data_IF_463780569130
#
_entry.id   IF_463780569130
#
_cell.length_a   1.000
_cell.length_b   1.000
_cell.length_c   1.000
_cell.angle_alpha   90.00
_cell.angle_beta   90.00
_cell.angle_gamma   90.00
#
_symmetry.space_group_name_H-M   'P 1'
#
loop_
_entity.id
_entity.type
_entity.pdbx_description
1 polymer ?
#
# COMPACT_ATOMS: atom_id res chain seq x y z
N UNK A 1 -68.08 -56.30 120.86
CA UNK A 1 -68.09 -57.36 119.81
C UNK A 1 -68.34 -57.06 118.64
N UNK A 2 -69.65 -55.55 118.70
CA UNK A 2 -69.95 -54.56 117.75
C UNK A 2 -69.31 -53.70 117.25
N UNK A 3 -68.98 -52.94 118.20
CA UNK A 3 -67.73 -52.18 117.61
C UNK A 3 -66.73 -52.62 116.91
N UNK A 4 -65.81 -53.50 117.22
CA UNK A 4 -64.97 -54.22 116.58
C UNK A 4 -65.28 -54.44 114.99
N UNK A 5 -66.81 -55.58 115.04
CA UNK A 5 -67.28 -55.65 113.37
C UNK A 5 -67.28 -54.45 113.30
N UNK A 6 -67.63 -53.34 113.45
CA UNK A 6 -67.84 -51.73 112.46
C UNK A 6 -66.65 -51.20 111.67
N UNK A 7 -65.83 -51.01 113.19
CA UNK A 7 -64.06 -51.17 112.48
C UNK A 7 -63.90 -51.57 111.52
N UNK A 8 -64.05 -53.33 111.66
CA UNK A 8 -63.30 -54.28 111.01
C UNK A 8 -64.15 -54.25 109.24
N UNK A 9 -65.57 -53.96 109.20
CA UNK A 9 -66.28 -53.45 107.90
C UNK A 9 -65.95 -51.95 107.18
N UNK A 10 -65.53 -50.96 108.11
CA UNK A 10 -65.22 -49.71 107.49
C UNK A 10 -63.46 -49.51 106.59
N UNK A 11 -62.97 -50.92 107.51
CA UNK A 11 -61.37 -50.91 107.28
C UNK A 11 -61.00 -52.14 105.95
N UNK A 12 -62.09 -52.32 105.84
CA UNK A 12 -62.76 -53.56 104.25
C UNK A 12 -63.27 -52.53 103.38
N UNK A 13 -63.67 -51.76 103.77
CA UNK A 13 -64.65 -50.49 102.12
C UNK A 13 -63.47 -50.08 101.92
N UNK A 14 -62.51 -49.35 102.85
CA UNK A 14 -61.33 -48.37 102.73
C UNK A 14 -60.34 -49.13 101.93
N UNK A 15 -60.15 -50.67 102.05
CA UNK A 15 -59.36 -51.40 101.47
C UNK A 15 -59.58 -52.00 100.37
N UNK A 16 -60.97 -52.00 99.65
CA UNK A 16 -61.56 -51.96 98.54
C UNK A 16 -61.39 -51.00 97.98
N UNK A 17 -61.64 -49.66 98.28
CA UNK A 17 -61.75 -47.96 97.51
C UNK A 17 -60.00 -47.96 97.47
N UNK A 18 -58.93 -48.72 97.95
CA UNK A 18 -57.76 -48.58 97.54
C UNK A 18 -57.30 -49.38 96.55
N UNK A 19 -57.73 -50.32 96.73
CA UNK A 19 -57.54 -51.35 95.73
C UNK A 19 -58.26 -51.09 94.34
N UNK A 20 -59.36 -50.46 93.90
CA UNK A 20 -60.13 -49.66 92.97
C UNK A 20 -59.28 -48.41 92.41
N UNK A 21 -58.22 -47.84 93.46
CA UNK A 21 -57.85 -46.26 93.17
C UNK A 21 -56.55 -47.33 92.52
N UNK A 22 -55.77 -48.01 93.27
CA UNK A 22 -54.39 -48.82 92.70
C UNK A 22 -54.89 -49.37 90.95
N UNK A 23 -55.44 -50.15 90.68
CA UNK A 23 -55.71 -50.67 89.59
C UNK A 23 -56.21 -49.32 88.65
N UNK A 24 -56.96 -48.45 88.86
CA UNK A 24 -56.94 -47.33 87.72
C UNK A 24 -55.65 -46.70 88.00
N UNK A 25 -54.68 -46.08 88.63
CA UNK A 25 -53.58 -45.89 88.78
C UNK A 25 -52.49 -46.32 87.21
N UNK A 26 -52.53 -47.82 87.93
CA UNK A 26 -51.61 -48.40 87.29
C UNK A 26 -52.43 -48.96 85.71
N UNK A 27 -53.57 -48.61 85.15
CA UNK A 27 -53.96 -48.20 83.91
C UNK A 27 -53.20 -47.18 83.43
N UNK A 28 -53.33 -45.84 84.51
CA UNK A 28 -53.33 -44.62 83.82
C UNK A 28 -51.78 -44.76 83.42
N UNK A 29 -50.60 -45.23 84.41
CA UNK A 29 -49.58 -45.34 84.10
C UNK A 29 -49.16 -46.30 82.89
N UNK A 30 -49.81 -47.04 82.60
CA UNK A 30 -49.60 -47.97 81.37
C UNK A 30 -49.90 -47.02 80.04
N UNK A 31 -51.06 -46.06 80.37
CA UNK A 31 -51.78 -45.12 79.31
C UNK A 31 -50.66 -44.43 78.53
N UNK A 32 -50.18 -43.69 79.73
CA UNK A 32 -49.15 -42.34 80.26
C UNK A 32 -47.23 -43.13 79.14
N UNK A 33 -47.33 -44.24 79.58
CA UNK A 33 -46.04 -44.73 79.61
C UNK A 33 -46.14 -45.36 77.76
N UNK A 34 -47.42 -45.00 77.09
CA UNK A 34 -47.64 -45.89 75.57
C UNK A 34 -47.64 -44.40 75.15
N UNK A 35 -48.62 -43.52 75.44
CA UNK A 35 -48.00 -42.24 74.77
C UNK A 35 -46.48 -41.38 75.23
N UNK A 36 -45.56 -41.98 75.78
CA UNK A 36 -44.37 -41.58 76.08
C UNK A 36 -43.26 -42.28 74.91
N UNK A 37 -43.68 -43.66 74.64
CA UNK A 37 -43.24 -44.54 73.35
C UNK A 37 -43.23 -43.74 72.61
N UNK A 38 -44.75 -43.48 71.90
CA UNK A 38 -45.00 -42.75 70.82
C UNK A 38 -44.59 -41.33 70.64
N UNK A 39 -44.36 -40.37 71.61
CA UNK A 39 -44.00 -39.57 71.32
C UNK A 39 -42.68 -39.55 71.17
N UNK A 40 -41.40 -40.32 71.64
CA UNK A 40 -40.25 -40.84 71.60
C UNK A 40 -40.03 -41.00 70.16
N UNK A 41 -40.84 -42.24 69.98
CA UNK A 41 -40.86 -42.61 68.70
C UNK A 41 -40.67 -41.56 66.95
N UNK A 42 -41.94 -40.28 67.57
CA UNK A 42 -42.29 -39.30 66.65
C UNK A 42 -41.45 -38.28 66.68
N UNK A 43 -40.48 -37.90 68.29
CA UNK A 43 -39.43 -36.84 68.11
C UNK A 43 -37.85 -37.60 67.19
N UNK A 44 -37.83 -39.18 67.44
CA UNK A 44 -37.19 -39.69 66.58
C UNK A 44 -37.12 -39.55 65.57
N UNK A 45 -38.82 -39.59 64.77
CA UNK A 45 -38.36 -39.36 63.49
C UNK A 45 -37.99 -38.18 62.77
N UNK A 46 -38.36 -36.87 63.49
CA UNK A 46 -38.24 -35.29 63.35
C UNK A 46 -37.05 -35.45 63.23
N UNK A 47 -36.44 -35.89 64.74
CA UNK A 47 -34.90 -35.57 64.10
C UNK A 47 -34.04 -36.47 63.38
N UNK A 48 -34.54 -37.35 62.96
CA UNK A 48 -34.32 -38.22 61.05
C UNK A 48 -34.34 -37.12 60.33
N UNK A 49 -35.60 -36.39 60.28
CA UNK A 49 -36.12 -35.42 59.50
C UNK A 49 -34.97 -34.07 58.88
N UNK A 50 -34.79 -33.49 60.48
CA UNK A 50 -34.02 -32.46 60.51
C UNK A 50 -32.60 -32.71 59.99
N UNK A 51 -31.79 -33.63 60.36
CA UNK A 51 -30.90 -34.00 59.95
C UNK A 51 -30.52 -34.19 58.26
N UNK A 52 -31.83 -35.03 57.52
CA UNK A 52 -32.01 -35.09 56.16
C UNK A 52 -32.09 -33.67 55.68
N UNK A 53 -33.01 -32.78 55.99
CA UNK A 53 -33.36 -31.40 55.61
C UNK A 53 -32.14 -30.52 55.73
N UNK A 54 -30.83 -30.37 56.43
CA UNK A 54 -30.07 -29.76 56.95
C UNK A 54 -28.74 -29.93 55.55
N UNK A 55 -28.81 -31.92 56.11
CA UNK A 55 -27.41 -32.18 54.52
C UNK A 55 -28.33 -31.45 53.07
N UNK A 56 -29.46 -31.40 53.17
CA UNK A 56 -30.06 -31.12 51.51
C UNK A 56 -30.03 -29.73 51.51
N UNK A 57 -30.20 -28.88 52.15
CA UNK A 57 -29.87 -27.22 52.46
C UNK A 57 -28.38 -26.70 52.47
N UNK A 58 -27.64 -27.73 53.11
CA UNK A 58 -26.01 -27.37 53.13
C UNK A 58 -25.48 -27.57 51.81
N UNK A 59 -25.95 -28.87 50.89
CA UNK A 59 -25.68 -29.34 48.92
C UNK A 59 -26.26 -28.31 48.45
N UNK A 60 -27.47 -27.85 48.50
CA UNK A 60 -28.09 -26.61 48.00
C UNK A 60 -27.22 -25.15 48.02
N UNK A 61 -26.77 -24.97 48.95
CA UNK A 61 -25.96 -23.80 49.13
C UNK A 61 -24.64 -24.48 48.92
N UNK A 62 -23.94 -24.84 48.72
CA UNK A 62 -22.83 -25.27 48.06
C UNK A 62 -22.86 -25.24 46.89
N UNK A 63 -23.83 -25.69 45.86
CA UNK A 63 -24.01 -25.90 44.32
C UNK A 63 -24.49 -24.31 43.90
N UNK A 64 -25.52 -23.62 44.77
CA UNK A 64 -25.43 -21.77 44.42
C UNK A 64 -23.93 -21.13 44.81
N UNK A 65 -23.38 -21.77 45.69
CA UNK A 65 -22.48 -20.74 45.70
C UNK A 65 -21.45 -20.74 44.21
N UNK A 66 -21.27 -22.21 43.74
CA UNK A 66 -20.20 -22.63 43.00
C UNK A 66 -20.90 -21.71 41.27
N UNK A 67 -22.17 -21.87 41.48
CA UNK A 67 -22.95 -21.46 40.31
C UNK A 67 -22.74 -20.00 40.26
N UNK A 68 -22.64 -19.03 41.40
CA UNK A 68 -22.40 -17.84 41.51
C UNK A 68 -20.71 -17.67 41.02
N UNK A 69 -19.83 -18.36 41.44
CA UNK A 69 -18.43 -18.01 41.41
C UNK A 69 -18.00 -18.48 39.64
N UNK A 70 -19.13 -19.37 39.02
CA UNK A 70 -19.22 -19.16 37.37
C UNK A 70 -19.56 -18.49 36.65
N UNK A 71 -20.81 -17.78 37.24
CA UNK A 71 -21.38 -16.85 36.69
C UNK A 71 -20.45 -14.97 36.75
N UNK A 72 -19.83 -15.68 37.48
CA UNK A 72 -19.00 -14.27 37.73
C UNK A 72 -17.84 -13.92 37.04
N UNK A 73 -17.33 -15.92 36.69
CA UNK A 73 -16.12 -15.93 36.18
C UNK A 73 -16.80 -15.43 34.31
N UNK A 74 -17.51 -16.01 34.29
CA UNK A 74 -18.00 -15.54 32.39
C UNK A 74 -18.65 -14.07 32.51
N UNK A 75 -19.07 -13.74 33.28
CA UNK A 75 -19.55 -11.78 33.48
C UNK A 75 -17.99 -11.52 32.93
N UNK A 76 -16.52 -11.79 34.25
CA UNK A 76 -15.59 -11.36 33.67
C UNK A 76 -15.41 -11.34 32.39
N UNK A 77 -15.09 -13.01 31.41
CA UNK A 77 -14.55 -13.20 30.47
C UNK A 77 -15.61 -12.40 29.10
N UNK A 78 -16.83 -12.07 29.67
CA UNK A 78 -17.79 -11.39 28.72
C UNK A 78 -17.39 -10.06 28.47
N UNK A 79 -17.15 -9.38 29.71
CA UNK A 79 -16.66 -8.03 29.80
C UNK A 79 -15.33 -7.59 29.01
N UNK A 80 -14.47 -8.74 29.57
CA UNK A 80 -12.95 -8.94 28.38
C UNK A 80 -13.34 -8.77 27.05
N UNK A 81 -13.96 -10.00 26.50
CA UNK A 81 -14.39 -10.26 24.58
C UNK A 81 -15.13 -8.57 24.46
N UNK A 82 -15.87 -8.34 25.10
CA UNK A 82 -16.82 -6.74 24.80
C UNK A 82 -15.74 -6.04 24.74
N UNK A 83 -14.79 -5.71 25.37
CA UNK A 83 -13.47 -4.54 25.32
C UNK A 83 -12.95 -4.89 24.17
N UNK A 84 -12.47 -6.63 24.22
CA UNK A 84 -11.50 -6.81 22.51
C UNK A 84 -12.28 -6.82 21.67
N UNK A 85 -13.75 -6.54 20.79
CA UNK A 85 -14.51 -6.23 19.87
C UNK A 85 -14.54 -4.88 19.94
N UNK A 86 -14.82 -4.06 20.31
CA UNK A 86 -14.76 -2.41 21.05
C UNK A 86 -13.16 -2.34 19.93
N UNK A 87 -11.97 -2.67 20.46
CA UNK A 87 -10.91 -2.29 19.92
C UNK A 87 -10.65 -2.74 18.75
N UNK A 88 -11.15 -3.95 18.36
CA UNK A 88 -10.73 -4.58 16.79
C UNK A 88 -11.91 -3.52 16.25
N UNK A 89 -12.84 -3.02 16.70
CA UNK A 89 -13.64 -2.11 15.63
C UNK A 89 -13.04 -0.71 15.05
N UNK A 90 -12.64 -0.09 16.35
CA UNK A 90 -11.49 0.80 16.41
C UNK A 90 -10.26 0.76 15.35
N UNK A 91 -9.57 -0.15 14.92
CA UNK A 91 -8.49 -0.71 14.35
C UNK A 91 -9.49 -0.91 12.70
N UNK A 92 -10.74 -1.47 12.42
CA UNK A 92 -11.08 -1.51 11.68
C UNK A 92 -11.62 -0.27 10.49
N UNK A 93 -11.80 0.40 11.79
CA UNK A 93 -11.92 2.13 11.38
C UNK A 93 -10.54 2.76 10.43
N UNK A 94 -9.86 1.99 11.32
CA UNK A 94 -8.40 3.06 11.18
C UNK A 94 -8.38 2.29 9.72
N UNK A 95 -8.36 1.24 9.71
CA UNK A 95 -7.71 0.30 8.49
C UNK A 95 -8.40 1.22 7.40
N UNK A 96 -9.74 1.33 7.36
CA UNK A 96 -10.47 1.66 6.27
C UNK A 96 -10.08 3.24 5.79
N UNK A 97 -9.85 3.96 7.31
CA UNK A 97 -9.33 5.16 6.22
C UNK A 97 -7.80 5.24 5.52
N UNK A 98 -6.90 4.15 5.90
CA UNK A 98 -5.89 4.35 5.27
C UNK A 98 -5.74 3.57 3.88
N UNK A 99 -6.74 2.43 3.79
CA UNK A 99 -7.56 2.45 2.75
C UNK A 99 -8.19 3.64 1.44
N UNK A 100 -8.80 4.16 2.40
CA UNK A 100 -8.83 5.22 1.40
C UNK A 100 -7.97 6.03 0.75
N UNK A 101 -7.13 6.62 1.93
CA UNK A 101 -5.99 7.56 1.28
C UNK A 101 -4.94 6.46 0.04
N UNK A 102 -4.78 5.34 0.56
CA UNK A 102 -4.09 4.09 -0.15
C UNK A 102 -5.49 4.23 -1.27
N UNK A 103 -6.00 4.24 -1.92
CA UNK A 103 -6.93 4.28 -3.40
C UNK A 103 -6.84 5.72 -3.78
N UNK A 104 -7.01 7.14 -3.34
CA UNK A 104 -6.92 8.29 -3.49
C UNK A 104 -5.37 8.29 -4.05
N UNK A 105 -4.44 8.05 -3.79
CA UNK A 105 -2.96 7.68 -4.30
C UNK A 105 -2.71 7.10 -5.09
N UNK A 106 -3.39 5.69 -4.96
CA UNK A 106 -3.33 4.75 -6.21
C UNK A 106 -3.72 5.56 -7.65
N UNK A 107 -4.60 6.38 -7.39
CA UNK A 107 -5.75 6.71 -8.56
C UNK A 107 -4.72 8.18 -9.21
N UNK A 108 -4.40 8.72 -8.02
CA UNK A 108 -3.48 10.15 -8.28
C UNK A 108 -2.26 9.19 -9.32
N UNK A 109 -1.24 8.37 -8.76
CA UNK A 109 -0.12 7.87 -9.19
C UNK A 109 -0.51 7.32 -10.94
N UNK A 110 -1.50 6.27 -11.36
CA UNK A 110 -2.41 6.00 -12.94
C UNK A 110 -2.82 7.38 -13.31
N UNK A 111 -2.92 8.43 -13.14
CA UNK A 111 -3.29 9.65 -13.89
C UNK A 111 -1.84 10.62 -14.14
N UNK A 112 -0.90 10.62 -13.22
CA UNK A 112 0.34 10.92 -13.77
C UNK A 112 1.23 9.94 -14.70
N UNK A 113 0.93 8.54 -14.72
CA UNK A 113 1.60 7.56 -15.78
C UNK A 113 0.78 7.87 -16.87
N UNK A 114 -0.32 7.94 -17.00
CA UNK A 114 -1.01 8.41 -18.03
C UNK A 114 -0.56 9.38 -18.77
N UNK A 115 -0.67 10.67 -18.22
CA UNK A 115 -0.02 12.02 -18.57
C UNK A 115 1.46 12.08 -19.14
N UNK A 116 2.40 11.46 -18.20
CA UNK A 116 4.08 11.08 -18.88
C UNK A 116 3.85 10.30 -20.23
N UNK A 117 2.73 9.26 -20.16
CA UNK A 117 2.90 8.50 -21.25
C UNK A 117 2.21 9.58 -22.51
N UNK A 118 1.27 10.03 -22.56
CA UNK A 118 0.99 11.10 -23.27
C UNK A 118 1.73 12.09 -23.88
N UNK A 119 2.91 13.14 -22.94
CA UNK A 119 3.52 13.40 -23.49
C UNK A 119 4.83 12.83 -24.11
N UNK A 120 5.56 11.54 -23.58
CA UNK A 120 5.94 10.66 -24.15
C UNK A 120 6.01 10.79 -25.51
N UNK A 121 4.45 10.42 -25.73
CA UNK A 121 4.20 10.06 -27.04
C UNK A 121 4.03 11.25 -28.11
N UNK A 122 3.38 12.28 -27.50
CA UNK A 122 3.51 14.01 -28.58
C UNK A 122 4.94 14.09 -28.70
N UNK A 123 6.00 13.83 -27.82
CA UNK A 123 7.43 13.97 -28.25
C UNK A 123 8.30 13.29 -29.18
N UNK A 124 7.73 11.71 -29.17
CA UNK A 124 7.92 11.11 -30.22
C UNK A 124 7.49 11.14 -31.79
N UNK A 125 6.04 11.88 -31.52
CA UNK A 125 5.40 12.29 -32.94
C UNK A 125 6.33 13.73 -33.31
N UNK A 126 7.07 14.52 -32.67
CA UNK A 126 7.33 15.93 -32.95
C UNK A 126 8.78 14.99 -33.42
N UNK A 127 9.39 14.71 -32.79
CA UNK A 127 10.62 14.12 -33.32
C UNK A 127 11.02 14.08 -34.54
N UNK A 128 9.52 12.41 -34.77
CA UNK A 128 9.20 11.94 -36.30
C UNK A 128 9.15 12.59 -37.23
N UNK A 129 8.20 13.90 -37.10
CA UNK A 129 7.65 15.03 -37.87
C UNK A 129 8.95 15.78 -38.29
N UNK A 130 9.92 16.36 -37.38
CA UNK A 130 11.22 17.24 -37.73
C UNK A 130 12.23 16.29 -38.70
N UNK A 131 12.44 14.92 -37.80
CA UNK A 131 13.18 13.89 -38.82
C UNK A 131 12.63 13.93 -40.72
N UNK A 132 11.27 13.84 -40.67
CA UNK A 132 10.90 14.00 -42.24
C UNK A 132 10.78 15.67 -43.06
N UNK A 133 11.30 16.10 -41.81
CA UNK A 133 11.69 18.13 -42.62
C UNK A 133 13.08 18.37 -42.75
N UNK A 134 13.59 17.26 -41.67
CA UNK A 134 15.35 17.33 -42.03
C UNK A 134 15.26 16.62 -43.43
N UNK A 135 14.83 15.62 -43.40
CA UNK A 135 15.06 14.86 -44.64
C UNK A 135 14.78 15.60 -46.45
N UNK A 136 13.53 15.81 -46.26
CA UNK A 136 13.13 16.95 -47.28
C UNK A 136 13.95 18.21 -47.54
N UNK A 137 14.88 18.55 -45.83
CA UNK A 137 15.32 20.13 -46.49
C UNK A 137 16.73 19.43 -47.01
N UNK A 138 17.36 18.24 -46.21
CA UNK A 138 18.16 18.11 -47.21
C UNK A 138 18.28 17.33 -48.43
N UNK A 139 17.23 16.69 -49.23
CA UNK A 139 17.33 16.28 -50.25
C UNK A 139 16.97 17.63 -51.39
N UNK A 140 16.41 19.15 -50.75
CA UNK A 140 16.52 20.25 -51.51
C UNK A 140 17.80 20.41 -51.61
N UNK A 141 18.47 20.71 -50.41
CA UNK A 141 20.04 21.21 -50.67
C UNK A 141 20.98 20.64 -51.63
N UNK A 142 20.89 19.09 -51.54
CA UNK A 142 20.79 17.68 -53.05
C UNK A 142 20.99 18.27 -54.62
N UNK A 143 20.03 18.22 -54.06
CA UNK A 143 18.86 18.96 -55.54
C UNK A 143 19.48 20.67 -55.74
N UNK A 144 19.68 21.34 -55.61
CA UNK A 144 20.11 22.98 -55.49
C UNK A 144 21.71 22.94 -55.89
N UNK A 145 22.68 22.29 -55.13
CA UNK A 145 23.92 21.58 -55.50
C UNK A 145 24.30 21.08 -56.55
N UNK A 146 23.20 19.94 -57.26
CA UNK A 146 23.48 19.65 -58.46
C UNK A 146 22.97 20.12 -59.32
N UNK A 147 22.42 20.93 -58.91
CA UNK A 147 21.89 22.05 -60.63
C UNK A 147 22.26 23.64 -60.53
N UNK A 148 23.14 23.70 -59.07
CA UNK A 148 24.23 24.82 -59.78
C UNK A 148 25.67 24.26 -60.14
N UNK A 149 25.82 23.60 -60.57
CA UNK A 149 27.16 22.88 -61.11
C UNK A 149 28.50 23.53 -60.14
N UNK A 150 28.13 24.21 -59.12
CA UNK A 150 29.28 24.69 -58.06
C UNK A 150 29.77 23.90 -57.29
N UNK A 151 30.71 22.75 -57.93
CA UNK A 151 31.37 22.16 -56.84
C UNK A 151 32.09 23.04 -55.76
N UNK A 152 31.60 22.79 -54.75
CA UNK A 152 32.70 23.84 -53.81
C UNK A 152 33.86 23.06 -53.80
N UNK A 153 34.75 23.52 -54.82
CA UNK A 153 35.97 22.97 -54.99
C UNK A 153 37.19 22.98 -53.92
N UNK A 154 36.80 21.86 -52.83
CA UNK A 154 38.27 21.79 -51.85
C UNK A 154 39.19 22.44 -52.10
N UNK A 155 40.12 23.01 -51.19
CA UNK A 155 40.98 23.54 -51.44
C UNK A 155 42.42 22.87 -51.48
N UNK A 156 43.22 22.53 -53.13
CA UNK A 156 43.48 22.18 -52.86
C UNK A 156 45.45 21.95 -52.33
N UNK A 157 45.33 20.89 -51.81
CA UNK A 157 46.79 21.32 -51.28
C UNK A 157 48.30 20.75 -52.10
N UNK A 158 49.10 21.50 -51.98
CA UNK A 158 50.31 21.88 -52.80
C UNK A 158 51.32 21.06 -52.83
N UNK A 159 50.96 19.81 -52.06
CA UNK A 159 52.06 18.40 -52.53
C UNK A 159 51.30 17.70 -53.59
N UNK A 160 50.01 17.77 -53.94
CA UNK A 160 49.00 17.20 -55.08
C UNK A 160 49.13 17.37 -56.05
N UNK A 161 49.71 18.80 -56.48
CA UNK A 161 49.70 19.29 -57.91
C UNK A 161 51.07 19.20 -58.29
N UNK A 162 51.41 18.59 -59.38
CA UNK A 162 52.62 18.79 -60.15
C UNK A 162 53.00 19.66 -61.60
N UNK A 163 51.64 20.11 -61.68
CA UNK A 163 51.54 21.04 -63.02
C UNK A 163 50.19 22.07 -62.84
N UNK A 164 50.64 22.77 -63.78
CA UNK A 164 49.27 24.39 -63.55
C UNK A 164 47.90 23.78 -64.07
N UNK A 165 46.74 24.23 -63.16
CA UNK A 165 45.46 23.51 -63.70
C UNK A 165 45.01 23.75 -65.11
N UNK A 166 45.49 24.68 -65.48
CA UNK A 166 45.21 25.35 -66.51
C UNK A 166 45.80 24.92 -67.82
N UNK A 167 47.16 25.58 -67.95
CA UNK A 167 48.54 25.48 -68.44
C UNK A 167 49.08 24.19 -68.47
N UNK A 168 48.74 22.98 -68.29
CA UNK A 168 49.67 21.89 -67.83
C UNK A 168 51.11 21.79 -67.99
N UNK A 169 51.24 22.83 -67.42
CA UNK A 169 53.14 23.01 -67.41
C UNK A 169 53.40 22.55 -66.34
N UNK A 170 54.58 21.91 -66.30
CA UNK A 170 54.70 21.99 -64.05
C UNK A 170 55.21 22.94 -63.64
N UNK A 171 55.38 23.04 -62.25
CA UNK A 171 55.69 23.50 -61.22
C UNK A 171 57.23 23.37 -61.19
N UNK A 172 57.96 24.52 -60.41
CA UNK A 172 59.70 24.31 -59.80
C UNK A 172 59.87 25.42 -59.04
N UNK A 173 61.16 25.57 -58.44
CA UNK A 173 61.25 26.52 -57.82
C UNK A 173 61.42 28.09 -58.33
N UNK A 174 61.15 28.27 -59.68
CA UNK A 174 61.18 29.43 -60.53
C UNK A 174 59.62 29.69 -60.91
N UNK A 175 59.06 28.61 -60.67
CA UNK A 175 57.58 28.69 -60.48
C UNK A 175 56.47 28.46 -59.99
N UNK A 176 55.73 29.02 -58.96
CA UNK A 176 55.55 28.78 -57.69
C UNK A 176 54.21 28.53 -57.72
N UNK A 177 53.68 27.81 -56.75
CA UNK A 177 51.73 27.29 -56.76
C UNK A 177 51.41 28.48 -56.15
N UNK A 178 50.13 28.78 -56.95
CA UNK A 178 48.78 29.68 -56.15
C UNK A 178 47.12 29.02 -56.39
N UNK A 179 46.85 29.07 -55.15
CA UNK A 179 45.35 28.53 -55.14
C UNK A 179 44.45 30.00 -55.92
N UNK A 180 43.42 29.84 -56.89
CA UNK A 180 42.37 30.30 -57.07
C UNK A 180 41.53 30.50 -55.95
N UNK A 181 41.37 31.99 -55.44
CA UNK A 181 40.48 32.61 -54.19
C UNK A 181 38.93 31.65 -54.37
N UNK A 182 38.35 31.70 -55.76
CA UNK A 182 37.55 31.51 -56.21
C UNK A 182 36.84 29.54 -56.25
N UNK A 183 37.96 29.22 -56.83
CA UNK A 183 37.77 27.81 -56.95
C UNK A 183 38.46 26.57 -56.26
N UNK A 184 39.82 27.24 -55.73
CA UNK A 184 40.35 26.49 -54.97
C UNK A 184 41.80 25.87 -55.24
N UNK A 185 41.58 25.67 -56.84
CA UNK A 185 42.63 24.87 -57.37
C UNK A 185 44.07 25.61 -57.67
N UNK A 186 45.04 25.04 -58.23
CA UNK A 186 46.46 25.76 -58.06
C UNK A 186 46.73 25.84 -59.89
N UNK A 187 47.49 26.98 -59.83
CA UNK A 187 47.61 28.09 -60.90
C UNK A 187 48.91 28.36 -61.07
N UNK A 188 49.83 28.63 -62.21
CA UNK A 188 50.76 29.61 -62.10
C UNK A 188 50.41 30.78 -62.21
N UNK A 189 51.62 31.85 -62.16
CA UNK A 189 51.38 33.41 -61.53
C UNK A 189 50.82 33.50 -63.80
N UNK A 190 51.41 33.28 -64.89
CA UNK A 190 50.26 33.77 -65.95
C UNK A 190 48.96 33.08 -65.97
N UNK A 191 48.61 32.10 -65.67
CA UNK A 191 47.21 31.41 -65.30
C UNK A 191 46.22 32.03 -63.98
N UNK A 192 46.59 32.58 -62.99
CA UNK A 192 45.99 33.22 -61.96
C UNK A 192 46.50 34.50 -61.55
N UNK A 193 47.00 35.61 -62.40
CA UNK A 193 47.86 36.71 -62.46
C UNK A 193 47.03 37.76 -61.71
N UNK A 194 45.75 37.37 -62.14
CA UNK A 194 44.44 38.80 -61.74
C UNK A 194 43.98 38.79 -60.40
N UNK A 195 43.97 39.70 -59.51
CA UNK A 195 43.00 40.12 -58.44
C UNK A 195 41.66 40.64 -58.64
N UNK A 196 40.92 40.07 -58.15
CA UNK A 196 39.33 40.35 -58.53
C UNK A 196 38.59 40.78 -57.08
N UNK A 197 38.02 41.28 -56.79
CA UNK A 197 36.81 41.73 -55.52
C UNK A 197 36.20 40.33 -55.53
N UNK A 198 36.04 39.47 -54.22
CA UNK A 198 35.25 38.39 -54.19
C UNK A 198 34.23 38.70 -53.33
N UNK A 199 33.01 38.24 -52.97
CA UNK A 199 31.85 38.64 -51.59
C UNK A 199 32.72 37.41 -50.53
N UNK A 200 33.56 36.80 -50.53
CA UNK A 200 34.05 36.28 -49.60
C UNK A 200 35.67 37.16 -48.73
N UNK A 201 35.82 38.21 -49.71
CA UNK A 201 36.94 39.12 -49.35
C UNK A 201 36.63 40.39 -49.39
N UNK A 202 36.79 41.52 -48.57
CA UNK A 202 37.19 42.80 -48.56
C UNK A 202 37.93 43.56 -49.42
N UNK A 203 38.96 42.27 -50.06
CA UNK A 203 40.48 43.19 -50.49
C UNK A 203 39.70 42.17 -51.82
N UNK A 204 40.63 42.62 -53.26
CA UNK A 204 40.85 41.82 -54.63
C UNK A 204 41.83 40.67 -53.99
N UNK A 205 41.21 39.21 -54.52
CA UNK A 205 41.73 38.44 -54.18
C UNK A 205 42.13 37.35 -55.59
N UNK A 206 43.34 37.06 -55.42
CA UNK A 206 43.60 35.85 -56.78
C UNK A 206 42.71 35.16 -57.43
N UNK A 207 42.77 35.17 -58.47
CA UNK A 207 41.79 34.79 -59.35
C UNK A 207 42.30 33.64 -60.36
N UNK A 208 42.12 32.70 -60.82
CA UNK A 208 42.40 31.74 -62.31
C UNK A 208 41.61 32.73 -63.19
N UNK A 209 42.09 32.61 -64.33
CA UNK A 209 41.50 33.27 -65.33
C UNK A 209 40.09 32.62 -65.91
N UNK A 210 39.69 31.64 -65.42
CA UNK A 210 38.37 30.95 -66.26
C UNK A 210 37.40 31.81 -64.80
N UNK A 211 37.95 31.38 -63.50
CA UNK A 211 37.02 32.17 -62.52
C UNK A 211 36.77 33.87 -62.86
N UNK A 212 37.66 34.49 -63.44
CA UNK A 212 37.57 35.90 -63.93
C UNK A 212 36.71 35.99 -64.92
N UNK A 213 36.92 35.13 -65.44
CA UNK A 213 35.87 35.70 -66.71
C UNK A 213 34.07 34.96 -66.26
N UNK A 214 34.17 33.84 -65.90
CA UNK A 214 32.84 33.56 -65.23
C UNK A 214 32.35 34.57 -64.08
N UNK A 215 33.22 35.40 -63.36
CA UNK A 215 32.60 36.62 -62.36
C UNK A 215 32.62 37.74 -62.94
N UNK A 216 33.30 37.75 -64.04
CA UNK A 216 32.83 39.04 -65.08
C UNK A 216 31.69 39.05 -65.70
N UNK A 217 31.34 37.83 -66.39
CA UNK A 217 30.17 37.15 -67.25
C UNK A 217 28.87 37.46 -66.21
N UNK A 218 29.37 37.11 -64.30
CA UNK A 218 28.04 37.48 -64.13
C UNK A 218 27.81 38.37 -63.35
N UNK A 219 28.85 39.06 -63.31
CA UNK A 219 28.54 41.00 -63.39
C UNK A 219 28.05 41.92 -64.59
N UNK A 220 28.13 41.17 -65.57
CA UNK A 220 27.71 41.73 -66.55
C UNK A 220 25.82 41.02 -66.73
N UNK A 221 25.51 40.22 -66.43
CA UNK A 221 24.27 39.66 -66.53
C UNK A 221 23.44 40.56 -65.17
N UNK A 222 24.00 40.66 -64.27
CA UNK A 222 23.33 41.19 -62.67
C UNK A 222 23.96 42.80 -62.76
N UNK A 223 23.99 43.25 -63.71
CA UNK A 223 23.73 45.13 -63.85
C UNK A 223 22.59 45.22 -64.07
N UNK A 224 21.54 46.40 -63.39
CA UNK A 224 20.13 46.58 -63.48
C UNK A 224 19.98 47.32 -65.18
#
# INVERSE_FOLDING_TARGET
NEEIEYQIQSLGKENQMLRETISQLESNIKEINSEKHALTDTNDSLSRDLARIDAEKTSIETDLRVEKDFRQRLQQTLTSEKEKVSSLQFDIHELNLIKQEYDSYKKEMSRQQNDLQKKFQEQEETIRELALKLEVSIKREDEFREKDGLRLSTWMKDEDVKECCQCKKEFSSLRRKHHCRSCGQIFCESCAGTKLPLPSSNKPVRVCDMCRNHLLAQCAVNSP
#
